data_IF_122806228623
#
_entry.id   IF_122806228623
#
_cell.length_a   1.000
_cell.length_b   1.000
_cell.length_c   1.000
_cell.angle_alpha   90.00
_cell.angle_beta   90.00
_cell.angle_gamma   90.00
#
_symmetry.space_group_name_H-M   'P 1'
#
loop_
_entity.id
_entity.type
_entity.pdbx_description
1 polymer ?
#
# COMPACT_ATOMS: atom_id res chain seq x y z
N UNK A 1 -6.37 -10.33 -21.76
CA UNK A 1 -5.55 -11.15 -21.36
C UNK A 1 -6.36 -12.34 -19.98
N UNK A 2 -5.98 -13.10 -19.99
CA UNK A 2 -6.06 -13.97 -18.02
C UNK A 2 -5.87 -13.32 -17.26
N UNK A 3 -6.02 -13.34 -16.01
CA UNK A 3 -5.06 -12.67 -15.16
C UNK A 3 -5.03 -13.56 -14.00
N UNK A 4 -4.15 -14.21 -13.82
CA UNK A 4 -3.89 -15.27 -12.68
C UNK A 4 -3.93 -14.66 -11.07
N UNK A 5 -4.26 -15.63 -10.20
CA UNK A 5 -4.12 -14.97 -8.69
C UNK A 5 -3.00 -15.56 -8.73
N UNK A 6 -1.88 -15.15 -9.00
CA UNK A 6 -0.29 -15.62 -8.47
C UNK A 6 0.37 -14.77 -8.49
N UNK A 7 1.54 -14.85 -7.57
CA UNK A 7 2.75 -13.69 -7.48
C UNK A 7 3.15 -13.11 -8.91
N UNK A 8 2.64 -13.44 -10.32
CA UNK A 8 3.18 -12.75 -11.22
C UNK A 8 1.83 -12.15 -12.08
N UNK A 9 0.88 -12.17 -11.73
CA UNK A 9 -0.52 -11.63 -11.54
C UNK A 9 -0.92 -10.52 -10.93
N UNK A 10 -0.61 -10.82 -9.58
CA UNK A 10 -1.17 -9.89 -8.79
C UNK A 10 -0.23 -8.65 -8.34
N UNK A 11 1.14 -9.22 -8.43
CA UNK A 11 2.56 -7.62 -8.25
C UNK A 11 2.09 -6.90 -9.37
N UNK A 12 1.44 -7.16 -10.41
CA UNK A 12 1.79 -6.11 -11.41
C UNK A 12 0.28 -5.35 -11.42
N UNK A 13 -0.24 -5.64 -10.66
CA UNK A 13 -1.44 -4.79 -10.24
C UNK A 13 -1.37 -3.63 -9.19
N UNK A 14 -0.64 -4.40 -8.34
CA UNK A 14 -0.22 -3.60 -7.41
C UNK A 14 0.71 -1.91 -7.43
N UNK A 15 -0.20 -0.82 -7.64
CA UNK A 15 0.59 0.39 -7.36
C UNK A 15 1.77 0.53 -6.54
N UNK A 16 1.22 0.46 -5.16
CA UNK A 16 2.51 0.14 -4.63
C UNK A 16 3.23 -0.31 -4.56
N UNK A 17 5.03 0.04 -4.32
CA UNK A 17 6.01 -0.39 -4.37
C UNK A 17 6.29 -1.28 -2.83
N UNK A 18 5.25 -0.80 -1.88
CA UNK A 18 5.30 -1.72 -0.71
C UNK A 18 4.60 -3.00 -0.86
N UNK A 19 3.71 -2.71 -1.11
CA UNK A 19 1.91 -3.34 -1.47
C UNK A 19 2.62 -4.65 -2.86
N UNK A 20 3.67 -4.63 -3.64
CA UNK A 20 4.63 -5.46 -4.59
C UNK A 20 5.38 -5.91 -3.63
N UNK A 21 6.29 -5.59 -2.14
CA UNK A 21 7.10 -6.05 -1.79
C UNK A 21 6.35 -7.08 -0.91
N UNK A 22 5.43 -6.96 -0.49
CA UNK A 22 4.71 -8.26 0.35
C UNK A 22 4.78 -9.69 -0.30
N UNK A 23 4.34 -9.75 -1.66
CA UNK A 23 4.22 -11.07 -2.24
C UNK A 23 5.44 -11.40 -2.46
N UNK A 24 6.00 -11.91 -2.08
CA UNK A 24 7.28 -13.49 -1.83
C UNK A 24 8.81 -12.85 -2.47
N UNK A 25 8.68 -11.46 -2.85
CA UNK A 25 10.01 -11.18 -3.71
C UNK A 25 10.28 -9.98 -3.25
N UNK A 26 10.58 -9.49 -1.98
CA UNK A 26 10.90 -8.48 -1.65
C UNK A 26 12.11 -7.71 -1.81
N UNK A 27 13.07 -8.31 -1.83
CA UNK A 27 14.42 -7.49 -2.40
C UNK A 27 14.38 -6.95 -3.82
N UNK A 28 13.62 -7.35 -4.95
CA UNK A 28 13.80 -7.10 -6.00
C UNK A 28 12.44 -5.54 -6.58
N UNK A 29 11.24 -5.62 -5.68
CA UNK A 29 10.75 -4.53 -5.82
C UNK A 29 11.33 -3.37 -5.27
N UNK A 30 12.15 -3.63 -4.09
CA UNK A 30 12.40 -2.14 -3.40
C UNK A 30 13.84 -1.99 -4.35
N UNK A 31 14.68 -2.47 -4.26
CA UNK A 31 15.88 -2.02 -5.24
C UNK A 31 15.43 -1.49 -6.32
N UNK A 32 14.83 -1.71 -7.50
CA UNK A 32 13.98 -1.46 -8.85
C UNK A 32 13.10 0.08 -8.41
N UNK A 33 12.19 0.44 -7.27
CA UNK A 33 11.84 1.37 -7.08
C UNK A 33 12.55 2.26 -6.67
N UNK A 34 13.68 2.11 -6.18
CA UNK A 34 14.44 2.95 -5.13
C UNK A 34 15.68 3.59 -6.65
N UNK A 35 15.93 2.28 -7.42
CA UNK A 35 16.87 3.14 -8.62
C UNK A 35 15.38 3.82 -9.26
N UNK A 36 14.77 4.03 -9.60
CA UNK A 36 13.53 4.36 -10.68
C UNK A 36 13.06 6.37 -9.31
N UNK A 37 13.59 5.89 -8.29
CA UNK A 37 13.44 7.08 -7.35
C UNK A 37 11.41 7.19 -6.88
N UNK A 38 10.63 5.82 -6.76
CA UNK A 38 9.16 5.77 -7.20
C UNK A 38 9.03 6.43 -5.66
N UNK A 39 7.90 7.04 -5.51
CA UNK A 39 6.84 7.44 -4.54
C UNK A 39 5.83 6.77 -4.06
N UNK A 40 5.48 6.17 -2.84
CA UNK A 40 4.57 5.41 -2.70
C UNK A 40 3.31 6.40 -1.98
N UNK A 41 2.12 6.76 -1.96
CA UNK A 41 1.21 7.48 -1.81
C UNK A 41 0.34 6.91 -0.38
N UNK A 42 0.70 5.63 -0.24
CA UNK A 42 0.33 4.98 0.70
C UNK A 42 -1.27 5.18 0.88
N UNK A 43 -2.15 4.43 -0.31
CA UNK A 43 -3.24 4.65 -0.04
C UNK A 43 -3.67 3.14 -0.04
N UNK A 44 -3.36 2.20 -0.21
CA UNK A 44 -3.67 0.65 0.42
C UNK A 44 -3.54 0.35 1.45
N UNK A 45 -4.21 -0.69 2.12
CA UNK A 45 -3.82 -1.36 3.42
C UNK A 45 -2.97 -1.94 3.54
N UNK A 46 -2.17 -2.64 2.42
CA UNK A 46 -1.07 -3.38 2.73
C UNK A 46 0.33 -2.25 3.59
N UNK A 47 0.89 -1.29 2.54
CA UNK A 47 1.42 -0.14 3.37
C UNK A 47 1.00 0.23 4.36
N UNK A 48 -0.30 0.76 5.09
CA UNK A 48 -0.08 1.59 5.89
C UNK A 48 -0.23 0.38 7.54
N UNK A 49 -0.43 -0.85 7.08
CA UNK A 49 -0.22 -1.69 7.85
C UNK A 49 1.15 -2.10 8.06
N UNK A 50 1.93 -2.27 7.36
CA UNK A 50 3.17 -2.17 7.53
C UNK A 50 4.02 -0.94 8.35
N UNK A 51 3.89 0.17 8.17
CA UNK A 51 4.11 1.13 8.81
C UNK A 51 3.60 1.46 9.95
N UNK A 52 2.11 0.84 10.48
CA UNK A 52 1.25 0.85 11.99
C UNK A 52 0.41 2.87 11.63
N UNK A 53 0.08 2.78 10.46
CA UNK A 53 -0.85 4.16 10.01
C UNK A 53 -1.98 3.71 10.18
N UNK A 54 -3.18 4.33 10.00
CA UNK A 54 -4.63 4.18 10.00
C UNK A 54 -4.85 3.95 8.84
N UNK A 55 -5.44 2.59 8.38
CA UNK A 55 -5.93 2.42 7.03
C UNK A 55 -6.81 3.31 6.73
N UNK A 56 -6.91 3.80 5.79
CA UNK A 56 -8.04 4.81 5.02
C UNK A 56 -9.42 3.27 4.29
N UNK A 57 -9.64 2.65 5.15
CA UNK A 57 -10.92 1.94 5.04
C UNK A 57 -11.70 1.80 6.10
N UNK A 58 -12.89 1.61 5.93
CA UNK A 58 -13.59 1.45 7.35
C UNK A 58 -13.44 2.25 8.52
N UNK A 59 -13.40 1.84 9.61
CA UNK A 59 -13.00 3.06 10.57
C UNK A 59 -12.20 3.88 10.34
N UNK A 60 -11.33 3.82 9.74
CA UNK A 60 -10.31 4.73 9.33
C UNK A 60 -10.67 5.71 7.90
N UNK A 61 -12.18 5.65 7.90
CA UNK A 61 -12.46 6.56 6.45
C UNK A 61 -13.16 8.14 7.28
N UNK A 62 -14.00 8.20 8.59
CA UNK A 62 -14.69 9.01 9.19
C UNK A 62 -13.38 9.82 9.96
N UNK A 63 -12.88 10.86 9.79
CA UNK A 63 -12.54 12.09 10.48
C UNK A 63 -13.07 12.23 11.65
N UNK A 64 -12.64 12.48 13.16
CA UNK A 64 -13.69 12.77 14.53
C UNK A 64 -13.59 14.26 14.95
N UNK A 65 -14.54 14.85 14.45
CA UNK A 65 -14.53 16.59 14.87
C UNK A 65 -15.25 16.55 16.07
N UNK A 66 -15.00 17.35 16.85
CA UNK A 66 -15.44 17.83 18.11
C UNK A 66 -15.40 19.62 18.45
N UNK A 67 -16.44 19.77 18.86
CA UNK A 67 -17.08 21.14 18.97
C UNK A 67 -16.89 21.51 20.42
N UNK A 68 -15.73 22.31 20.95
CA UNK A 68 -15.34 22.54 21.96
C UNK A 68 -16.20 23.94 22.71
N UNK A 69 -17.29 23.56 23.47
CA UNK A 69 -18.13 24.81 23.85
C UNK A 69 -17.34 25.48 25.33
N UNK A 70 -17.07 26.70 24.63
CA UNK A 70 -16.67 27.80 25.31
C UNK A 70 -17.82 27.61 26.99
#
# INVERSE_FOLDING_TARGET
>A
TIKGITRYGVVNEKSSALARASFETPLKHLLNASVVGEKDLLNSVVENVMINQPVPIGTGLPGLITEVKK
#
